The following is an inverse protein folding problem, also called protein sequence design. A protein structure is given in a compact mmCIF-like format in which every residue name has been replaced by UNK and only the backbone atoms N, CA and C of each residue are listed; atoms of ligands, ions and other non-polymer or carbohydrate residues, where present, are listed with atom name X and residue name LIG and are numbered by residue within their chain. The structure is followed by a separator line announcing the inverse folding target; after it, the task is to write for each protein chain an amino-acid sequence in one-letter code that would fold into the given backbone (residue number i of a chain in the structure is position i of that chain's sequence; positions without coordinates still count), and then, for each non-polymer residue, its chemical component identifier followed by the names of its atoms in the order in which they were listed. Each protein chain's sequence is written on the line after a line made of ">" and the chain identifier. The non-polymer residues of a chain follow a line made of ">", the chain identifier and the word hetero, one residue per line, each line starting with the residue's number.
data_IF_398613785978
#
_entry.id   IF_398613785978
#
_cell.length_a   1.000
_cell.length_b   1.000
_cell.length_c   1.000
_cell.angle_alpha   90.00
_cell.angle_beta   90.00
_cell.angle_gamma   90.00
#
_symmetry.space_group_name_H-M   'P 1'
#
loop_
_entity.id
_entity.type
_entity.pdbx_description
1 polymer ?
#
# COMPACT_ATOMS: atom_id res chain seq x y z
N UNK A 1 0.37 -13.39 4.20
CA UNK A 1 1.26 -12.67 2.95
C UNK A 1 -0.34 -11.95 1.71
N UNK A 2 0.20 -10.65 1.72
CA UNK A 2 -0.87 -9.45 1.06
C UNK A 2 -1.20 -10.08 -0.45
N UNK A 3 -2.71 -10.30 -0.95
CA UNK A 3 -2.95 -10.61 -2.04
C UNK A 3 -3.42 -9.18 -2.74
N UNK A 4 -3.67 -8.99 -3.64
CA UNK A 4 -4.31 -7.75 -4.43
C UNK A 4 -4.54 -8.62 -5.43
N UNK A 5 -6.15 -8.28 -5.43
CA UNK A 5 -6.79 -8.47 -6.68
C UNK A 5 -6.95 -6.92 -7.68
N UNK A 6 -6.33 -7.01 -8.85
CA UNK A 6 -6.29 -6.47 -10.02
C UNK A 6 -6.74 -6.26 -11.18
N UNK A 7 -7.55 -5.51 -11.86
CA UNK A 7 -8.14 -6.16 -13.28
C UNK A 7 -7.26 -4.78 -13.97
N UNK A 8 -6.01 -5.16 -14.72
CA UNK A 8 -5.48 -3.87 -15.65
C UNK A 8 -6.54 -4.31 -16.98
N UNK A 9 -6.49 -3.23 -17.73
CA UNK A 9 -6.37 -3.02 -19.29
C UNK A 9 -5.18 -3.78 -19.74
N UNK A 10 -5.71 -4.49 -21.01
CA UNK A 10 -4.83 -5.08 -21.95
C UNK A 10 -4.00 -4.08 -22.50
N UNK A 11 -2.80 -3.69 -22.06
CA UNK A 11 -2.22 -2.29 -22.65
C UNK A 11 -0.58 -2.69 -22.50
N UNK A 12 0.28 -1.94 -23.43
CA UNK A 12 1.46 -1.85 -22.62
C UNK A 12 2.00 -0.85 -21.81
N UNK A 13 0.97 -0.14 -21.27
CA UNK A 13 1.33 0.81 -20.14
C UNK A 13 1.57 -0.17 -19.15
N UNK A 14 0.35 -0.95 -19.46
CA UNK A 14 0.04 -1.79 -17.87
C UNK A 14 1.35 -2.56 -17.59
N UNK A 15 1.70 -3.49 -18.40
CA UNK A 15 2.65 -4.18 -18.61
C UNK A 15 3.96 -3.31 -18.17
N UNK A 16 4.28 -2.27 -19.00
CA UNK A 16 5.19 -1.19 -18.43
C UNK A 16 5.49 -1.31 -16.84
N UNK A 17 4.06 -0.92 -16.61
CA UNK A 17 4.22 -0.79 -14.67
C UNK A 17 4.84 -2.26 -14.05
N UNK A 18 3.62 -3.27 -14.60
CA UNK A 18 3.86 -4.05 -13.50
C UNK A 18 5.74 -4.24 -13.69
N UNK A 19 6.72 -3.88 -14.68
CA UNK A 19 8.11 -4.27 -14.54
C UNK A 19 8.72 -3.59 -13.80
N UNK A 20 7.91 -2.43 -13.42
CA UNK A 20 8.55 -1.17 -12.18
C UNK A 20 8.39 -1.87 -10.85
N UNK A 21 9.71 -1.52 -9.84
CA UNK A 21 9.69 -1.91 -8.20
C UNK A 21 9.06 -0.09 -8.60
N UNK A 22 8.40 0.33 -6.55
CA UNK A 22 8.21 0.89 -6.25
C UNK A 22 7.03 2.15 -7.11
N UNK A 23 6.17 1.52 -7.90
CA UNK A 23 4.96 2.43 -8.68
C UNK A 23 4.12 3.04 -7.18
N UNK A 24 4.00 4.16 -8.07
CA UNK A 24 3.30 5.10 -7.30
C UNK A 24 1.85 5.15 -7.22
N UNK A 25 1.17 5.09 -6.31
CA UNK A 25 -0.10 4.75 -6.51
C UNK A 25 -0.76 5.64 -4.88
N UNK A 26 -1.92 5.21 -4.49
CA UNK A 26 -3.19 6.03 -3.84
C UNK A 26 -3.22 4.69 -2.73
N UNK A 27 -3.00 4.89 -2.06
CA UNK A 27 -3.34 3.73 -0.59
C UNK A 27 -4.57 4.43 0.08
N UNK A 28 -6.47 3.37 0.23
CA UNK A 28 -7.25 3.87 0.95
C UNK A 28 -7.75 3.35 1.61
N UNK A 29 -7.78 3.48 3.10
CA UNK A 29 -8.16 1.97 4.04
C UNK A 29 -9.63 2.79 4.84
N UNK A 30 -10.44 2.20 4.72
CA UNK A 30 -11.80 2.25 5.24
C UNK A 30 -11.82 1.10 6.03
N UNK A 31 -13.29 -0.01 5.81
CA UNK A 31 -13.60 -1.19 5.99
C UNK A 31 -12.76 -1.95 4.96
N UNK A 32 -12.63 -1.63 4.05
CA UNK A 32 -11.67 -1.93 2.72
C UNK A 32 -10.81 -1.56 2.69
N UNK A 33 -9.54 -2.16 2.05
CA UNK A 33 -7.82 -1.47 1.70
C UNK A 33 -7.92 -1.82 -0.10
N UNK A 34 -7.98 -0.12 -0.67
CA UNK A 34 -8.27 -0.21 -1.59
C UNK A 34 -7.14 0.38 -2.04
N UNK A 35 -6.68 0.12 -3.57
CA UNK A 35 -5.13 0.93 -4.12
C UNK A 35 -5.77 1.31 -5.83
N UNK A 36 -5.53 2.75 -5.98
CA UNK A 36 -5.68 3.23 -6.92
C UNK A 36 -4.14 3.06 -7.72
N UNK A 37 -4.12 3.22 -9.01
CA UNK A 37 -2.92 3.21 -9.64
C UNK A 37 -3.19 4.41 -10.83
N UNK A 38 -2.10 5.23 -10.51
CA UNK A 38 -2.27 6.33 -11.50
C UNK A 38 -1.48 6.27 -12.95
N UNK A 39 -0.67 5.69 -13.08
CA UNK A 39 -0.18 4.85 -14.50
C UNK A 39 -0.69 3.98 -15.57
N UNK A 40 -2.06 3.63 -15.04
CA UNK A 40 -2.94 2.95 -15.80
C UNK A 40 -4.13 3.50 -16.66
N UNK A 41 -3.93 3.06 -18.02
CA UNK A 41 -5.20 4.67 -18.76
C UNK A 41 -6.07 3.47 -19.40
N UNK A 42 -7.62 3.50 -18.49
CA UNK A 42 -8.24 3.97 -17.98
C UNK A 42 -7.31 3.36 -16.42
N UNK A 43 -7.38 4.68 -15.89
CA UNK A 43 -7.39 4.58 -14.09
C UNK A 43 -8.03 3.40 -13.59
N UNK A 44 -7.57 2.47 -12.88
CA UNK A 44 -7.61 1.14 -12.39
C UNK A 44 -7.45 1.15 -10.64
N UNK A 45 -8.40 0.94 -9.81
CA UNK A 45 -7.77 0.24 -8.61
C UNK A 45 -8.52 -1.49 -8.27
N UNK A 46 -7.63 -1.73 -7.01
CA UNK A 46 -7.36 -2.75 -6.58
C UNK A 46 -8.03 -3.01 -5.10
N UNK A 47 -8.30 -4.16 -5.00
CA UNK A 47 -8.61 -4.52 -3.34
C UNK A 47 -7.51 -5.36 -2.69
N UNK A 48 -7.16 -5.23 -1.46
CA UNK A 48 -5.96 -6.08 -0.67
C UNK A 48 -6.95 -7.21 -0.12
N UNK A 49 -7.01 -8.65 -0.32
CA UNK A 49 -7.15 -9.12 0.50
C UNK A 49 -5.77 -9.46 1.49
N UNK A 50 -6.73 -10.39 2.72
CA UNK A 50 -5.79 -10.94 3.69
C UNK A 50 -4.60 -10.05 4.55
N UNK A 51 -5.67 -8.75 4.78
CA UNK A 51 -4.61 -7.56 5.11
C UNK A 51 -5.24 -7.76 7.13
N UNK A 52 -4.33 -7.23 7.83
CA UNK A 52 -4.47 -7.12 9.01
C UNK A 52 -4.50 -5.77 9.66
N UNK A 53 -5.45 -4.91 10.23
CA UNK A 53 -6.02 -3.65 10.84
C UNK A 53 -4.77 -3.48 12.19
N UNK A 54 -4.46 -4.67 12.64
CA UNK A 54 -3.61 -4.59 13.72
C UNK A 54 -2.05 -4.19 13.39
N UNK A 55 -1.67 -4.67 12.21
CA UNK A 55 -0.41 -4.99 11.82
C UNK A 55 -0.44 -3.66 11.06
N UNK A 56 -1.36 -3.40 10.11
CA UNK A 56 -0.66 -1.90 9.45
C UNK A 56 -0.63 -1.00 10.73
N UNK A 57 -1.71 -0.74 11.98
CA UNK A 57 -1.82 0.23 12.37
C UNK A 57 -0.50 0.49 13.76
N UNK A 58 0.59 -0.59 13.63
CA UNK A 58 1.40 -0.75 14.19
C UNK A 58 2.65 -0.19 13.44
N UNK A 59 2.76 0.05 11.48
CA UNK A 59 3.59 0.84 11.11
C UNK A 59 2.91 2.13 10.45
N UNK A 60 2.02 1.96 10.18
CA UNK A 60 1.59 3.83 9.62
C UNK A 60 0.32 4.17 10.74
N UNK A 61 0.89 5.38 11.56
CA UNK A 61 -0.76 5.79 11.93
C UNK A 61 -1.64 6.51 10.46
N UNK A 62 -2.94 6.25 11.44
CA UNK A 62 -4.05 6.77 10.75
C UNK A 62 -4.27 7.88 10.35
N UNK A 63 -5.02 8.61 9.34
CA UNK A 63 -5.08 9.91 9.20
C UNK A 63 -6.56 10.28 10.10
N UNK A 64 -6.36 11.50 10.68
CA UNK A 64 -7.66 12.05 11.00
C UNK A 64 -8.27 13.03 9.70
N UNK A 65 -9.37 12.62 9.87
CA UNK A 65 -10.11 13.25 8.89
C UNK A 65 -10.77 12.90 7.48
N UNK A 66 -11.95 12.88 6.91
CA UNK A 66 -12.25 12.34 5.84
C UNK A 66 -13.33 11.44 5.65
N UNK A 67 -13.81 10.50 4.62
CA UNK A 67 -14.36 8.75 4.44
C UNK A 67 -13.51 7.69 4.67
N UNK A 68 -12.10 8.00 4.44
CA UNK A 68 -11.18 7.07 4.83
C UNK A 68 -10.30 7.06 6.07
N UNK A 69 -10.19 6.27 6.80
CA UNK A 69 -8.84 5.98 8.24
C UNK A 69 -7.12 6.12 7.31
N UNK A 70 -7.10 5.65 6.16
CA UNK A 70 -6.29 5.93 5.65
C UNK A 70 -6.37 6.57 4.12
N UNK A 71 -5.70 7.61 4.02
CA UNK A 71 -5.72 7.92 2.61
C UNK A 71 -4.08 8.63 2.64
N UNK A 72 -3.29 7.76 1.99
CA UNK A 72 -1.53 8.12 1.78
C UNK A 72 -1.38 7.74 0.40
N UNK A 73 -0.58 8.72 -0.06
CA UNK A 73 0.39 8.40 -1.32
C UNK A 73 1.46 7.48 -0.95
N UNK A 74 1.17 6.57 -1.43
CA UNK A 74 2.42 5.22 -1.35
C UNK A 74 3.21 4.76 -2.97
N UNK A 75 3.99 3.86 -2.77
CA UNK A 75 4.59 3.54 -3.45
C UNK A 75 4.65 2.07 -3.24
N UNK A 76 4.42 0.90 -4.77
CA UNK A 76 4.23 -0.40 -4.56
C UNK A 76 4.87 -1.39 -5.40
N UNK A 77 5.20 -2.61 -4.62
CA UNK A 77 6.31 -3.31 -5.46
C UNK A 77 5.25 -4.93 -5.64
N UNK A 78 4.99 -5.03 -6.70
CA UNK A 78 4.04 -6.19 -6.96
C UNK A 78 5.10 -7.43 -7.85
N UNK A 79 4.55 -8.72 -7.43
CA UNK A 79 4.88 -9.78 -8.01
C UNK A 79 3.72 -10.74 -8.56
N UNK A 80 3.49 -11.23 -9.99
CA UNK A 80 2.41 -11.58 -10.82
C UNK A 80 2.12 -13.38 -10.35
N UNK A 81 0.99 -13.38 -9.44
CA UNK A 81 0.51 -14.67 -9.18
C UNK A 81 -0.71 -15.39 -10.51
N UNK A 82 -1.25 -14.62 -11.04
CA UNK A 82 -2.38 -14.84 -12.05
C UNK A 82 -2.50 -13.65 -12.58
N UNK A 83 -3.70 -13.78 -14.04
CA UNK A 83 -3.97 -12.94 -14.46
C UNK A 83 -4.67 -11.42 -13.89
N UNK A 84 -5.34 -11.66 -12.58
CA UNK A 84 -5.94 -10.56 -11.86
C UNK A 84 -5.41 -10.57 -10.06
N UNK A 85 -4.40 -11.42 -9.71
CA UNK A 85 -3.72 -11.35 -8.49
C UNK A 85 -2.51 -11.50 -8.50
N UNK A 86 -1.93 -10.08 -7.76
CA UNK A 86 -1.15 -10.19 -7.37
C UNK A 86 -0.35 -10.11 -5.80
N UNK A 87 0.88 -10.57 -5.51
CA UNK A 87 1.77 -10.50 -4.14
C UNK A 87 1.95 -9.26 -3.97
N UNK A 88 1.94 -8.35 -3.08
CA UNK A 88 2.55 -7.61 -2.65
C UNK A 88 3.91 -7.61 -1.94
N UNK A 89 5.11 -7.47 -2.75
CA UNK A 89 6.42 -7.53 -2.38
C UNK A 89 7.11 -6.77 -1.71
N UNK A 90 6.16 -5.13 -1.65
CA UNK A 90 6.90 -4.16 -1.30
C UNK A 90 5.66 -2.88 -0.89
N UNK A 91 5.32 -2.41 0.39
CA UNK A 91 4.50 -1.01 0.29
C UNK A 91 5.28 -0.18 1.23
N UNK A 92 5.64 1.36 0.69
CA UNK A 92 5.91 2.34 1.12
C UNK A 92 4.22 3.07 1.46
N UNK A 93 4.55 4.18 2.70
CA UNK A 93 3.25 5.04 2.19
C UNK A 93 3.66 6.39 3.28
N UNK A 94 3.70 7.68 2.00
CA UNK A 94 4.10 8.78 3.09
C UNK A 94 3.29 9.30 3.94
N UNK A 95 4.30 9.47 5.25
CA UNK A 95 3.78 10.49 6.89
C UNK A 95 4.39 11.74 5.90
N UNK A 96 3.60 12.78 6.63
CA UNK A 96 4.35 14.16 6.46
C UNK A 96 5.16 14.41 7.59
N UNK A 97 6.15 14.93 7.64
CA UNK A 97 7.22 14.96 8.83
C UNK A 97 8.56 13.60 8.68
N UNK A 98 7.93 12.95 8.50
CA UNK A 98 9.03 11.62 8.36
C UNK A 98 9.23 10.96 6.91
N UNK A 99 8.46 10.92 5.75
CA UNK A 99 8.62 10.77 4.71
C UNK A 99 8.49 9.18 4.48
N UNK A 100 8.53 8.47 3.28
CA UNK A 100 8.68 6.82 3.41
C UNK A 100 8.58 5.95 3.85
N UNK A 101 7.71 5.47 4.87
CA UNK A 101 7.00 4.38 5.92
C UNK A 101 7.13 3.42 5.22
N UNK A 102 7.61 2.06 5.65
CA UNK A 102 7.65 0.43 5.06
C UNK A 102 6.37 0.26 5.77
N UNK A 103 5.45 -0.42 4.94
CA UNK A 103 4.66 -1.28 5.66
C UNK A 103 4.66 -2.67 5.49
N UNK A 104 4.99 -3.19 3.62
CA UNK A 104 5.07 -4.68 3.63
C UNK A 104 6.90 -4.40 3.17
N UNK A 105 7.18 -5.32 3.70
CA UNK A 105 8.67 -5.28 2.97
C UNK A 105 8.79 -7.08 2.61
N UNK A 106 9.55 -7.35 1.76
CA UNK A 106 9.67 -8.51 1.15
C UNK A 106 8.78 -9.56 0.80
N UNK A 107 7.19 -9.26 0.75
CA UNK A 107 5.97 -9.84 0.64
C UNK A 107 5.21 -10.35 2.71
N UNK A 108 6.10 -9.72 3.59
CA UNK A 108 5.24 -9.66 4.71
C UNK A 108 5.45 -8.27 5.46
N UNK A 109 4.68 -8.11 6.51
CA UNK A 109 4.61 -6.71 7.62
C UNK A 109 6.31 -6.51 7.62
N UNK A 110 6.30 -5.02 7.42
CA UNK A 110 7.90 -4.63 7.98
C UNK A 110 7.70 -4.56 9.05
N UNK A 111 8.77 -4.16 10.06
CA UNK A 111 9.26 -3.73 11.26
C UNK A 111 7.95 -2.95 11.76
N UNK A 112 7.67 -2.65 12.66
CA UNK A 112 7.06 -1.06 13.32
C UNK A 112 8.03 -0.18 13.32
N UNK A 113 7.68 0.94 13.28
CA UNK A 113 8.58 1.89 13.36
C UNK A 113 8.12 3.24 13.91
N UNK A 114 8.93 2.95 15.21
CA UNK A 114 8.97 3.36 16.10
C UNK A 114 9.14 4.57 16.54
N UNK A 115 9.97 5.82 15.26
CA UNK A 115 9.69 6.90 15.32
C UNK A 115 8.47 7.60 15.11
N UNK A 116 7.05 6.83 14.36
CA UNK A 116 6.05 7.31 14.08
C UNK A 116 4.94 7.45 15.77
N UNK A 117 5.90 7.18 16.63
CA UNK A 117 5.08 7.46 17.82
C UNK A 117 5.58 8.26 18.52
N UNK A 118 4.99 9.03 19.08
CA UNK A 118 5.70 9.52 20.67
C UNK A 118 5.49 8.73 21.65
N UNK A 119 6.87 8.53 21.95
CA UNK A 119 7.03 7.05 23.04
C UNK A 119 7.24 8.71 23.98
N UNK A 120 6.33 8.42 25.07
CA UNK A 120 6.69 9.38 25.95
C UNK A 120 7.72 8.48 26.98
N UNK A 121 8.86 9.18 27.60
CA UNK A 121 10.04 8.87 27.89
C UNK A 121 9.68 8.09 29.42
N UNK A 122 8.68 8.40 29.90
CA UNK A 122 8.26 7.92 31.27
C UNK A 122 7.42 7.41 31.35
N UNK A 123 6.59 6.51 30.24
CA UNK A 123 6.23 5.46 30.37
C UNK A 123 6.74 3.41 30.26
#
# INVERSE_FOLDING_TARGET
>A
MLILNLELPDNIYSEMMLECSDIPCLVKIDSNFIIDFFETVPLVSGYVLEWSWYDLNERIPAGAGGDYLYYKRSLITLDQIDNKRFNIIGLSMFVNGVGWCKVIENGQYANPNPELWDIDPDE
#
